data_IF_347876482105
#
_entry.id   IF_347876482105
#
_cell.length_a   1.000
_cell.length_b   1.000
_cell.length_c   1.000
_cell.angle_alpha   90.00
_cell.angle_beta   90.00
_cell.angle_gamma   90.00
#
_symmetry.space_group_name_H-M   'P 1'
#
loop_
_entity.id
_entity.type
_entity.pdbx_description
1 polymer ?
#
# COMPACT_ATOMS: atom_id res chain seq x y z
N UNK A 1 -8.92 -27.79 5.68
CA UNK A 1 -10.00 -27.75 6.44
C UNK A 1 -9.61 -27.30 8.45
N UNK A 2 -10.91 -26.88 8.80
CA UNK A 2 -10.37 -26.47 10.29
C UNK A 2 -10.24 -25.13 10.30
N UNK A 3 -8.92 -24.31 9.82
CA UNK A 3 -8.57 -23.41 9.51
C UNK A 3 -9.28 -21.92 9.51
N UNK A 4 -8.63 -20.74 10.23
CA UNK A 4 -9.50 -19.84 10.19
C UNK A 4 -8.63 -19.18 8.58
N UNK A 5 -9.37 -18.09 8.12
CA UNK A 5 -8.90 -17.67 6.93
C UNK A 5 -8.72 -16.38 6.78
N UNK A 6 -7.51 -15.30 6.83
CA UNK A 6 -7.94 -13.73 6.28
C UNK A 6 -7.68 -13.33 4.90
N UNK A 7 -8.27 -12.95 4.40
CA UNK A 7 -8.25 -12.58 3.08
C UNK A 7 -8.00 -11.33 3.02
N UNK A 8 -6.74 -10.70 2.89
CA UNK A 8 -6.34 -9.37 2.73
C UNK A 8 -6.48 -8.43 1.50
N UNK A 9 -7.26 -7.84 1.19
CA UNK A 9 -7.36 -6.96 -0.04
C UNK A 9 -7.49 -5.29 0.13
N UNK A 10 -7.42 -4.47 -0.76
CA UNK A 10 -7.68 -3.31 -0.49
C UNK A 10 -9.38 -3.14 -1.59
N UNK A 11 -10.41 -2.39 -0.33
CA UNK A 11 -11.67 -1.78 -0.98
C UNK A 11 -11.62 -0.75 -1.79
N UNK A 12 -10.42 -0.03 -1.93
CA UNK A 12 -10.65 1.23 -2.59
C UNK A 12 -10.36 2.56 -1.91
N UNK A 13 -10.79 3.71 -2.35
CA UNK A 13 -10.45 5.38 -1.96
C UNK A 13 -11.28 6.15 -2.68
N UNK A 14 -12.23 6.89 -1.75
CA UNK A 14 -13.31 8.07 -2.93
C UNK A 14 -13.79 7.55 -4.00
N UNK A 15 -13.66 8.15 -5.64
CA UNK A 15 -13.96 7.78 -6.72
C UNK A 15 -13.17 6.37 -7.45
N UNK A 16 -12.07 5.89 -6.64
CA UNK A 16 -11.56 5.08 -7.63
C UNK A 16 -12.59 3.78 -7.93
N UNK A 17 -12.60 2.96 -9.02
CA UNK A 17 -13.49 2.09 -9.13
C UNK A 17 -12.07 1.19 -9.97
N UNK A 18 -11.19 1.08 -9.79
CA UNK A 18 -10.40 -0.14 -10.45
C UNK A 18 -9.82 -1.06 -9.54
N UNK A 19 -10.58 -1.80 -8.27
CA UNK A 19 -10.54 -2.29 -7.12
C UNK A 19 -11.25 -3.48 -7.52
N UNK A 20 -10.69 -4.69 -6.89
CA UNK A 20 -11.51 -6.02 -7.52
C UNK A 20 -12.55 -6.22 -7.05
N UNK A 21 -13.70 -6.43 -8.05
CA UNK A 21 -15.14 -6.19 -8.08
C UNK A 21 -15.80 -7.55 -6.62
N UNK A 22 -16.60 -6.95 -6.18
CA UNK A 22 -17.18 -7.61 -5.19
C UNK A 22 -17.73 -9.49 -5.40
N UNK A 23 -18.15 -9.50 -6.55
CA UNK A 23 -18.16 -10.76 -7.43
C UNK A 23 -17.44 -11.96 -7.17
N UNK A 24 -15.92 -11.57 -7.28
CA UNK A 24 -14.77 -12.43 -7.20
C UNK A 24 -14.13 -12.78 -5.84
N UNK A 25 -14.53 -11.49 -4.84
CA UNK A 25 -14.02 -11.70 -3.51
C UNK A 25 -14.98 -13.08 -3.02
N UNK A 26 -16.54 -12.70 -3.61
CA UNK A 26 -17.51 -13.76 -3.29
C UNK A 26 -17.20 -15.00 -3.48
N UNK A 27 -16.29 -15.24 -4.74
CA UNK A 27 -16.23 -16.41 -5.55
C UNK A 27 -14.99 -17.04 -4.96
N UNK A 28 -13.82 -16.20 -4.25
CA UNK A 28 -12.77 -16.88 -3.42
C UNK A 28 -13.37 -16.97 -1.68
N UNK A 29 -14.42 -16.55 -0.89
CA UNK A 29 -14.54 -16.92 -0.45
C UNK A 29 -15.28 -18.15 -0.24
N UNK A 30 -16.16 -18.14 -1.26
CA UNK A 30 -16.79 -19.72 -1.26
C UNK A 30 -16.15 -21.10 -1.49
N UNK A 31 -14.81 -20.51 -2.61
CA UNK A 31 -14.02 -21.75 -2.74
C UNK A 31 -13.24 -22.38 -1.13
N UNK A 32 -13.01 -21.15 -0.55
CA UNK A 32 -12.70 -20.97 0.76
C UNK A 32 -13.41 -21.97 1.83
N UNK A 33 -14.40 -21.56 1.96
CA UNK A 33 -15.60 -21.84 2.80
C UNK A 33 -15.67 -23.82 2.15
N UNK A 34 -15.77 -23.88 0.91
CA UNK A 34 -15.75 -25.59 0.26
C UNK A 34 -14.74 -26.40 0.70
N UNK A 35 -13.60 -25.49 0.95
CA UNK A 35 -12.30 -26.45 1.22
C UNK A 35 -12.27 -26.33 2.45
N UNK A 36 -13.20 -26.08 3.47
CA UNK A 36 -13.54 -26.76 4.73
C UNK A 36 -12.77 -25.46 5.80
N UNK A 37 -12.75 -24.53 5.18
CA UNK A 37 -11.96 -23.07 6.43
C UNK A 37 -13.24 -23.40 7.22
N UNK A 38 -12.91 -23.13 8.76
CA UNK A 38 -13.91 -23.11 9.62
C UNK A 38 -14.47 -21.65 10.20
N UNK A 39 -13.38 -20.91 9.37
CA UNK A 39 -14.10 -19.20 9.48
C UNK A 39 -13.27 -18.27 8.48
N UNK A 40 -13.71 -17.16 7.89
CA UNK A 40 -13.34 -16.35 6.86
C UNK A 40 -13.60 -14.93 7.13
N UNK A 41 -12.77 -14.64 7.28
CA UNK A 41 -12.80 -12.93 7.10
C UNK A 41 -11.94 -12.16 6.06
N UNK A 42 -12.68 -10.96 5.24
CA UNK A 42 -12.11 -10.23 4.20
C UNK A 42 -11.32 -8.93 5.82
N UNK A 43 -9.96 -8.39 4.93
CA UNK A 43 -9.58 -7.63 5.88
C UNK A 43 -8.71 -6.41 5.23
N UNK A 44 -9.69 -5.05 5.93
CA UNK A 44 -9.27 -4.06 5.31
C UNK A 44 -9.02 -2.73 6.12
N UNK A 45 -8.21 -1.87 6.22
CA UNK A 45 -8.11 -0.56 7.80
C UNK A 45 -8.69 0.46 6.80
N UNK A 46 -8.81 0.89 6.21
CA UNK A 46 -9.50 2.05 4.99
C UNK A 46 -11.04 1.76 5.34
N UNK A 47 -12.12 1.00 5.32
CA UNK A 47 -13.35 0.39 6.21
C UNK A 47 -13.06 0.95 7.13
N UNK A 48 -12.28 0.99 8.28
CA UNK A 48 -12.32 1.77 9.64
C UNK A 48 -11.60 2.35 10.34
N UNK A 49 -10.92 3.44 9.19
CA UNK A 49 -10.10 4.46 9.92
C UNK A 49 -10.23 6.06 9.05
N UNK A 50 -10.67 5.80 8.25
CA UNK A 50 -10.94 7.00 7.47
C UNK A 50 -12.79 7.29 6.98
N UNK A 51 -13.38 6.20 6.56
CA UNK A 51 -14.81 5.91 6.18
C UNK A 51 -15.66 4.67 6.31
N UNK A 52 -16.27 4.34 6.97
CA UNK A 52 -17.00 3.13 7.61
C UNK A 52 -17.57 2.88 6.48
N UNK A 53 -18.46 3.95 5.61
CA UNK A 53 -19.76 3.78 4.49
C UNK A 53 -18.71 3.45 3.16
N UNK A 54 -17.73 3.45 2.88
CA UNK A 54 -16.93 3.38 1.81
C UNK A 54 -16.94 2.06 1.24
N UNK A 55 -16.42 1.40 2.09
CA UNK A 55 -17.03 -0.02 1.69
C UNK A 55 -18.26 -0.54 1.26
N UNK A 56 -18.93 -0.24 1.95
CA UNK A 56 -20.58 -0.56 1.86
C UNK A 56 -20.98 0.12 0.47
N UNK A 57 -20.84 1.18 0.48
CA UNK A 57 -21.17 2.04 -0.53
C UNK A 57 -20.62 1.23 -2.01
N UNK A 58 -19.03 0.39 -2.01
CA UNK A 58 -19.01 -0.52 -3.05
C UNK A 58 -19.36 -1.86 -2.89
N UNK A 59 -20.19 -2.21 -2.38
CA UNK A 59 -21.08 -3.28 -2.34
C UNK A 59 -19.99 -4.72 -1.53
N UNK A 60 -18.69 -4.22 -0.97
CA UNK A 60 -18.17 -4.84 -0.19
C UNK A 60 -19.18 -4.90 1.24
N UNK A 61 -20.25 -5.93 1.60
CA UNK A 61 -20.65 -6.35 2.55
C UNK A 61 -20.59 -7.40 3.09
N UNK A 62 -21.29 -8.04 3.91
CA UNK A 62 -21.38 -9.65 4.20
C UNK A 62 -21.91 -10.28 3.47
N UNK A 63 -23.36 -9.48 2.76
CA UNK A 63 -24.43 -10.54 2.80
C UNK A 63 -23.98 -10.75 0.92
N UNK A 64 -23.27 -9.79 0.28
CA UNK A 64 -22.80 -9.36 -1.06
C UNK A 64 -21.79 -10.46 -1.22
N UNK A 65 -20.26 -10.51 -0.45
CA UNK A 65 -19.39 -11.32 -0.26
C UNK A 65 -19.17 -12.68 0.47
N UNK A 66 -20.36 -12.68 1.29
CA UNK A 66 -20.55 -13.95 2.00
C UNK A 66 -19.49 -13.93 3.81
N UNK A 67 -18.55 -13.21 3.78
CA UNK A 67 -18.12 -12.98 5.27
C UNK A 67 -18.09 -11.81 5.27
N UNK A 68 -17.76 -11.93 6.98
CA UNK A 68 -17.67 -10.32 7.96
C UNK A 68 -16.29 -9.53 7.02
N UNK A 69 -16.47 -8.29 6.86
CA UNK A 69 -15.16 -7.56 6.51
C UNK A 69 -14.99 -6.87 8.00
N UNK A 70 -13.79 -7.00 8.33
CA UNK A 70 -13.13 -6.20 9.73
C UNK A 70 -11.60 -5.31 9.84
N UNK A 71 -11.66 -4.78 10.23
CA UNK A 71 -10.09 -3.48 10.20
C UNK A 71 -9.24 -4.53 10.46
N UNK A 72 -8.12 -3.89 9.93
CA UNK A 72 -6.69 -5.00 10.12
C UNK A 72 -6.13 -5.15 11.71
N UNK A 73 -6.70 -3.95 12.12
CA UNK A 73 -5.81 -3.38 13.93
C UNK A 73 -7.42 -3.64 14.83
N UNK A 74 -8.35 -4.10 14.53
CA UNK A 74 -9.92 -4.54 15.31
C UNK A 74 -10.38 -3.23 15.37
N UNK A 75 -11.18 -2.99 16.39
CA UNK A 75 -12.48 -1.31 16.07
C UNK A 75 -11.96 -1.03 16.93
N UNK A 76 -10.38 -1.23 17.60
CA UNK A 76 -9.84 -0.51 18.77
C UNK A 76 -9.39 0.34 17.86
N UNK A 77 -8.09 0.12 16.82
CA UNK A 77 -6.94 0.27 15.72
C UNK A 77 -5.72 -0.34 17.05
N UNK A 78 -5.94 -1.10 17.92
CA UNK A 78 -4.51 -0.79 19.14
C UNK A 78 -4.20 -2.70 18.69
N UNK A 79 -4.83 -3.44 17.66
CA UNK A 79 -4.46 -5.02 17.76
C UNK A 79 -3.53 -5.13 17.01
N UNK A 80 -2.70 -4.90 17.38
CA UNK A 80 -1.07 -5.23 16.44
C UNK A 80 -0.38 -6.07 17.32
N UNK A 81 0.52 -6.74 16.27
CA UNK A 81 1.98 -7.22 17.21
C UNK A 81 3.48 -6.59 16.73
N UNK A 82 4.31 -6.07 17.51
CA UNK A 82 5.47 -5.67 17.29
C UNK A 82 6.52 -6.40 16.54
N UNK A 83 7.03 -6.35 15.46
CA UNK A 83 8.72 -7.36 15.17
C UNK A 83 9.04 -6.08 14.69
N UNK A 84 10.71 -6.76 15.14
CA UNK A 84 12.11 -6.13 14.59
C UNK A 84 12.21 -6.16 13.22
N UNK A 85 12.71 -5.26 12.52
CA UNK A 85 12.91 -4.98 11.29
C UNK A 85 14.74 -4.67 11.04
N UNK A 86 14.76 -3.75 11.38
CA UNK A 86 16.72 -3.35 11.82
C UNK A 86 17.32 -2.94 10.13
N UNK A 87 16.56 -2.05 9.91
CA UNK A 87 16.80 -1.46 8.48
C UNK A 87 16.63 0.09 8.03
N UNK A 88 17.81 0.64 8.51
CA UNK A 88 18.22 2.34 8.22
C UNK A 88 16.79 2.77 9.55
N UNK A 89 16.11 3.30 9.18
CA UNK A 89 15.07 3.97 9.93
C UNK A 89 13.78 3.09 10.48
N UNK A 90 13.87 2.30 9.67
CA UNK A 90 12.77 1.40 9.62
C UNK A 90 13.37 0.23 11.01
N UNK A 91 13.22 0.28 12.21
CA UNK A 91 13.57 0.15 12.99
C UNK A 91 12.75 -1.56 13.46
N UNK A 92 11.70 -1.21 13.60
CA UNK A 92 10.50 -2.06 13.93
C UNK A 92 9.06 -1.89 12.75
N UNK A 93 7.95 -3.09 12.68
CA UNK A 93 6.68 -3.23 12.53
C UNK A 93 6.05 -3.77 12.89
N UNK A 94 4.80 -2.32 13.10
CA UNK A 94 3.23 -2.81 13.45
C UNK A 94 2.62 -4.28 12.86
N UNK A 95 2.45 -5.36 12.83
CA UNK A 95 1.76 -6.36 11.87
C UNK A 95 0.22 -6.12 12.50
N UNK A 96 -0.77 -6.11 11.66
CA UNK A 96 -2.43 -6.53 11.90
C UNK A 96 -2.75 -7.97 12.92
N UNK A 97 -3.18 -7.72 13.84
CA UNK A 97 -3.63 -8.64 14.82
C UNK A 97 -4.23 -9.49 14.19
N UNK A 98 -5.35 -9.09 13.24
CA UNK A 98 -6.56 -9.63 12.89
C UNK A 98 -5.96 -10.89 11.70
N UNK A 99 -4.71 -10.46 11.19
CA UNK A 99 -3.94 -11.25 10.35
C UNK A 99 -3.19 -12.41 10.88
N UNK A 100 -2.46 -11.80 11.83
CA UNK A 100 -1.36 -12.52 12.29
C UNK A 100 -1.63 -13.68 13.17
N UNK A 101 -3.04 -13.39 13.88
CA UNK A 101 -3.71 -14.57 14.54
C UNK A 101 -4.50 -15.25 13.91
N UNK A 102 -4.81 -15.77 12.25
CA UNK A 102 -5.47 -16.67 11.43
C UNK A 102 -4.32 -17.77 10.86
N UNK A 103 -5.01 -18.59 10.76
CA UNK A 103 -4.30 -19.97 10.48
C UNK A 103 -3.88 -20.14 9.15
N UNK A 104 -4.62 -19.30 8.60
CA UNK A 104 -3.99 -19.44 6.99
C UNK A 104 -4.26 -17.93 6.49
N UNK A 105 -3.68 -17.17 5.45
CA UNK A 105 -3.47 -16.00 5.15
C UNK A 105 -3.34 -16.11 3.65
N UNK A 106 -4.57 -15.48 2.87
CA UNK A 106 -4.58 -15.33 1.68
C UNK A 106 -4.32 -13.49 1.30
N UNK A 107 -3.53 -13.06 0.49
CA UNK A 107 -3.25 -11.99 -0.34
C UNK A 107 -3.98 -11.60 -1.72
N UNK A 108 -5.31 -10.99 -1.52
CA UNK A 108 -5.84 -10.38 -2.97
C UNK A 108 -5.48 -9.11 -3.08
N UNK A 109 -4.32 -9.43 -4.08
CA UNK A 109 -4.66 -7.88 -4.39
C UNK A 109 -4.61 -7.87 -6.07
N UNK A 110 -4.87 -6.25 -6.45
CA UNK A 110 -4.87 -5.79 -7.63
C UNK A 110 -3.77 -5.21 -8.21
N UNK A 111 -2.98 -5.45 -9.16
CA UNK A 111 -1.29 -5.04 -9.67
C UNK A 111 -2.11 -3.26 -9.45
N UNK A 112 -1.54 -2.17 -9.77
CA UNK A 112 -1.20 -0.51 -10.09
C UNK A 112 0.03 0.50 -9.69
N UNK A 113 -0.03 1.07 -10.47
CA UNK A 113 1.50 1.86 -10.48
C UNK A 113 1.66 2.19 -9.16
N UNK A 114 2.68 3.10 -8.69
CA UNK A 114 3.09 3.64 -7.76
C UNK A 114 4.38 4.23 -7.93
N UNK A 115 4.62 5.38 -7.56
CA UNK A 115 5.54 6.70 -7.87
C UNK A 115 6.82 6.40 -7.34
N UNK A 116 6.89 5.51 -6.17
CA UNK A 116 8.77 5.10 -5.59
C UNK A 116 9.08 3.67 -5.87
N UNK A 117 8.10 2.95 -6.39
CA UNK A 117 8.16 1.32 -6.71
C UNK A 117 7.85 0.97 -8.24
N UNK A 118 7.96 1.73 -8.88
CA UNK A 118 6.78 1.19 -10.44
C UNK A 118 5.31 0.54 -10.20
N UNK A 119 5.58 -0.62 -9.40
CA UNK A 119 3.77 -1.29 -9.33
C UNK A 119 4.04 -1.84 -7.98
N UNK A 120 2.45 -1.74 -7.25
CA UNK A 120 2.51 -2.55 -6.22
C UNK A 120 1.33 -3.79 -6.24
N UNK A 121 1.37 -4.96 -5.95
CA UNK A 121 0.58 -5.71 -5.75
C UNK A 121 0.65 -6.74 -4.43
N UNK A 122 0.48 -7.53 -4.58
CA UNK A 122 0.62 -8.60 -3.12
C UNK A 122 1.58 -8.15 -2.14
N UNK A 123 3.20 -8.10 -2.34
CA UNK A 123 3.83 -7.42 -1.92
C UNK A 123 3.73 -6.03 -1.19
N UNK A 124 3.03 -5.11 -2.25
CA UNK A 124 3.04 -4.18 -1.69
C UNK A 124 1.36 -3.85 -0.61
N UNK A 125 0.63 -5.07 -0.64
CA UNK A 125 -0.46 -5.50 -0.21
C UNK A 125 -0.39 -5.74 1.44
N UNK A 126 0.66 -6.60 1.63
CA UNK A 126 1.11 -6.83 3.01
C UNK A 126 2.06 -5.44 3.57
N UNK A 127 2.50 -4.91 2.97
CA UNK A 127 4.01 -4.15 3.63
C UNK A 127 3.31 -2.75 3.69
N UNK A 128 2.32 -2.45 2.78
CA UNK A 128 1.56 -1.12 3.58
C UNK A 128 0.02 -1.53 4.11
N UNK A 129 -0.30 -2.58 3.27
CA UNK A 129 -1.84 -3.09 3.89
C UNK A 129 -2.03 -3.51 5.21
N UNK A 130 -1.30 -4.12 6.20
CA UNK A 130 -0.91 -5.03 7.04
C UNK A 130 -0.43 -4.50 8.19
N UNK A 131 -0.03 -3.23 8.14
CA UNK A 131 0.65 -2.44 8.91
C UNK A 131 0.17 -1.15 9.35
N UNK A 132 0.43 -0.41 10.90
CA UNK A 132 -0.01 0.47 11.00
C UNK A 132 0.42 2.14 10.45
N UNK A 133 -0.27 3.18 10.17
CA UNK A 133 0.23 4.18 9.89
C UNK A 133 1.35 4.87 10.56
N UNK A 134 1.57 4.47 12.08
CA UNK A 134 3.49 4.31 12.03
C UNK A 134 3.79 3.85 11.46
N UNK A 135 3.91 2.27 10.97
CA UNK A 135 4.52 1.76 10.35
C UNK A 135 4.82 2.58 8.62
N UNK A 136 3.49 2.35 8.10
CA UNK A 136 3.60 2.88 6.51
C UNK A 136 4.07 4.18 6.27
N UNK A 137 4.51 5.27 7.59
CA UNK A 137 5.07 6.37 7.31
C UNK A 137 6.76 5.86 7.79
N UNK A 138 7.18 5.18 8.43
CA UNK A 138 8.47 4.49 8.50
C UNK A 138 9.21 4.07 7.01
N UNK A 139 8.42 3.16 6.50
CA UNK A 139 8.39 2.79 5.45
C UNK A 139 8.44 4.02 4.05
N UNK A 140 7.69 4.54 4.08
CA UNK A 140 7.69 6.30 3.23
C UNK A 140 8.77 6.99 3.37
N UNK A 141 9.58 6.80 4.02
CA UNK A 141 10.85 7.74 4.98
C UNK A 141 11.70 7.28 4.22
N UNK A 142 11.92 6.18 3.65
CA UNK A 142 13.10 5.35 3.10
C UNK A 142 12.74 5.92 1.46
N UNK A 143 11.69 6.67 1.02
CA UNK A 143 11.46 6.87 -0.11
C UNK A 143 12.41 8.27 -0.27
N UNK A 144 13.12 8.88 -1.25
CA UNK A 144 13.49 10.15 -1.38
C UNK A 144 14.69 10.46 -2.83
N UNK A 145 15.45 11.31 -2.70
CA UNK A 145 16.34 11.45 -3.61
C UNK A 145 16.12 12.44 -4.10
N UNK A 146 15.41 13.43 -3.38
CA UNK A 146 15.51 15.35 -3.48
C UNK A 146 16.23 15.81 -2.33
N UNK A 147 17.07 16.80 -2.61
CA UNK A 147 17.55 17.04 -1.18
C UNK A 147 17.80 18.42 -1.38
N UNK A 148 17.13 19.49 -0.42
CA UNK A 148 16.97 20.68 -0.51
C UNK A 148 18.63 21.27 0.73
N UNK A 149 18.87 22.14 -0.32
CA UNK A 149 20.49 23.01 0.75
C UNK A 149 19.79 24.03 1.08
N UNK A 150 19.05 24.21 2.56
CA UNK A 150 18.57 25.35 3.05
C UNK A 150 19.30 26.53 3.40
N UNK A 151 20.49 26.44 3.21
CA UNK A 151 21.80 27.46 2.96
C UNK A 151 21.78 28.64 1.61
N UNK A 152 21.07 27.70 0.41
CA UNK A 152 21.03 28.30 -0.66
C UNK A 152 19.51 28.55 -1.23
N UNK A 153 18.35 27.88 -0.35
CA UNK A 153 16.97 28.04 -0.55
C UNK A 153 16.70 29.40 -0.21
N UNK A 154 16.24 30.53 -0.84
CA UNK A 154 16.11 31.72 -0.63
C UNK A 154 14.45 31.81 -0.56
N UNK A 155 13.35 30.12 -0.41
CA UNK A 155 12.21 30.58 -0.12
C UNK A 155 11.20 31.11 -1.03
N UNK A 156 11.60 31.35 -2.56
CA UNK A 156 11.01 32.27 -3.86
C UNK A 156 9.97 31.17 -4.20
N UNK A 157 9.58 29.71 -4.42
CA UNK A 157 8.65 28.91 -4.32
C UNK A 157 8.50 29.13 -5.37
N UNK A 158 9.59 29.72 -6.60
CA UNK A 158 9.44 28.65 -8.05
C UNK A 158 9.48 27.33 -8.14
N UNK A 159 9.65 26.67 -7.75
CA UNK A 159 9.72 24.70 -7.47
C UNK A 159 8.31 24.45 -7.35
N UNK A 160 8.11 25.22 -6.15
CA UNK A 160 6.28 24.91 -5.63
C UNK A 160 5.47 24.92 -6.79
N UNK A 161 5.39 26.16 -7.00
CA UNK A 161 4.59 27.16 -8.81
C UNK A 161 4.58 26.06 -9.56
N UNK A 162 5.95 25.03 -10.08
CA UNK A 162 6.12 24.35 -11.29
C UNK A 162 6.07 23.13 -11.49
N UNK A 163 5.83 22.90 -9.91
CA UNK A 163 5.66 21.56 -9.69
C UNK A 163 3.83 20.96 -10.20
N UNK A 164 3.55 19.79 -11.41
CA UNK A 164 2.53 19.87 -11.66
C UNK A 164 1.65 18.84 -10.99
N UNK A 165 2.39 18.16 -10.13
CA UNK A 165 1.67 16.97 -8.79
C UNK A 165 1.51 17.05 -7.73
N UNK A 166 1.71 18.36 -7.13
CA UNK A 166 1.67 18.87 -5.44
C UNK A 166 2.80 18.58 -5.18
N UNK A 167 3.71 17.62 -5.04
CA UNK A 167 5.13 17.27 -4.61
C UNK A 167 5.68 17.92 -3.81
N UNK A 168 5.62 19.30 -3.95
CA UNK A 168 6.33 19.99 -2.89
C UNK A 168 5.51 21.01 -2.06
N UNK A 169 6.16 20.47 -1.03
CA UNK A 169 4.96 21.28 0.19
C UNK A 169 5.45 22.66 0.51
N UNK A 170 5.18 23.60 0.85
CA UNK A 170 5.97 24.68 1.47
C UNK A 170 5.07 24.81 3.38
N UNK A 171 6.15 25.32 3.90
CA UNK A 171 5.98 25.72 5.15
C UNK A 171 6.04 27.31 5.14
N UNK A 172 5.15 27.64 5.34
CA UNK A 172 5.08 29.17 5.50
C UNK A 172 5.83 30.31 6.70
N UNK A 173 5.71 29.48 7.56
CA UNK A 173 6.20 30.28 9.30
C UNK A 173 7.45 30.04 9.19
N UNK A 174 8.03 28.70 9.01
CA UNK A 174 9.77 28.19 8.69
C UNK A 174 10.09 29.08 7.24
N UNK A 175 9.63 29.28 6.64
CA UNK A 175 10.18 29.34 5.22
C UNK A 175 11.26 28.53 4.59
N UNK A 176 10.29 27.33 4.60
CA UNK A 176 11.24 25.43 3.87
C UNK A 176 10.17 24.99 3.10
N UNK A 177 10.90 24.00 2.54
CA UNK A 177 10.09 23.07 1.62
C UNK A 177 9.89 21.96 1.96
N UNK A 178 9.39 20.54 1.47
CA UNK A 178 9.64 19.80 1.66
C UNK A 178 9.21 18.73 0.52
N UNK A 179 9.23 17.86 0.34
CA UNK A 179 8.92 16.60 -0.64
C UNK A 179 7.65 15.68 -0.48
N UNK A 180 7.05 15.59 -0.82
CA UNK A 180 6.24 14.34 -0.74
C UNK A 180 6.34 13.41 -1.76
N UNK A 181 7.28 12.60 -1.64
CA UNK A 181 7.72 12.29 -2.68
C UNK A 181 6.47 10.83 -3.12
N UNK A 182 5.48 10.58 -2.52
CA UNK A 182 4.21 10.31 -3.48
C UNK A 182 4.08 10.33 -4.39
N UNK A 183 3.89 12.16 -4.45
CA UNK A 183 3.71 13.03 -5.75
C UNK A 183 4.80 12.95 -6.61
N UNK A 184 5.90 12.97 -6.00
CA UNK A 184 7.13 13.31 -6.88
C UNK A 184 7.07 12.12 -8.45
N UNK A 185 7.18 12.61 -9.66
CA UNK A 185 7.31 11.34 -10.95
C UNK A 185 9.21 11.59 -11.02
N UNK A 186 9.53 12.49 -10.14
CA UNK A 186 10.95 13.13 -10.48
C UNK A 186 11.18 13.29 -12.07
N UNK A 187 10.38 14.25 -12.23
CA UNK A 187 10.42 14.63 -13.60
C UNK A 187 11.95 16.18 -13.60
N UNK A 188 12.11 16.36 -12.66
CA UNK A 188 13.62 17.21 -12.40
C UNK A 188 12.77 19.03 -12.48
N UNK A 189 11.86 19.17 -12.73
CA UNK A 189 11.82 20.10 -13.06
C UNK A 189 11.94 21.56 -11.84
N UNK A 190 11.79 21.01 -10.75
CA UNK A 190 12.09 21.08 -9.49
C UNK A 190 13.40 21.53 -9.19
N UNK A 191 14.68 21.24 -10.05
CA UNK A 191 15.94 21.32 -10.19
C UNK A 191 16.18 22.62 -11.03
N UNK A 192 15.67 22.09 -11.85
CA UNK A 192 16.22 23.36 -13.04
C UNK A 192 15.44 24.65 -12.89
N UNK A 193 14.42 24.89 -12.47
CA UNK A 193 14.00 26.05 -11.68
C UNK A 193 14.51 26.69 -11.08
N UNK A 194 15.33 26.07 -10.27
CA UNK A 194 15.81 26.47 -9.02
C UNK A 194 16.50 27.72 -9.15
N UNK A 195 16.49 29.29 -8.99
CA UNK A 195 17.87 29.98 -9.75
C UNK A 195 19.21 29.80 -8.62
N UNK A 196 19.41 29.48 -7.50
CA UNK A 196 20.06 29.12 -6.30
C UNK A 196 20.65 27.77 -6.67
N UNK A 197 20.33 26.64 -7.42
CA UNK A 197 20.71 25.63 -7.49
C UNK A 197 20.55 24.84 -6.14
N UNK A 198 19.50 25.22 -5.53
CA UNK A 198 19.55 24.74 -4.08
C UNK A 198 18.98 23.31 -3.87
N UNK A 199 18.14 22.37 -4.92
CA UNK A 199 17.55 21.69 -5.03
C UNK A 199 18.85 20.33 -5.60
N UNK A 200 19.15 19.15 -5.29
CA UNK A 200 19.75 18.34 -5.66
C UNK A 200 19.08 17.29 -5.78
N UNK A 201 19.48 16.55 -6.82
CA UNK A 201 19.10 14.39 -6.70
C UNK A 201 20.21 14.09 -6.29
N UNK A 202 20.14 13.25 -5.59
CA UNK A 202 21.20 11.90 -5.63
C UNK A 202 20.49 10.45 -5.10
N UNK A 203 21.28 9.60 -5.31
CA UNK A 203 20.50 8.02 -5.01
C UNK A 203 18.95 8.17 -4.71
N UNK A 204 18.64 8.31 -5.78
CA UNK A 204 17.30 8.13 -6.07
C UNK A 204 16.80 6.58 -5.07
N UNK A 205 15.78 7.02 -3.80
CA UNK A 205 15.84 6.13 -2.54
C UNK A 205 15.10 4.90 -3.21
N UNK A 206 14.72 4.59 -4.37
CA UNK A 206 13.76 3.13 -4.79
C UNK A 206 13.77 2.24 -4.16
N UNK A 207 15.77 1.81 -4.22
CA UNK A 207 16.03 0.34 -3.52
C UNK A 207 15.64 0.38 -2.66
N UNK A 208 16.23 1.24 -1.24
CA UNK A 208 15.88 1.63 0.10
C UNK A 208 14.15 1.03 0.28
N UNK A 209 13.48 1.64 -0.60
CA UNK A 209 11.87 1.88 -0.58
C UNK A 209 11.56 0.24 -0.78
N UNK A 210 11.80 0.14 -1.49
CA UNK A 210 11.57 -1.35 -2.15
C UNK A 210 12.24 -2.51 -1.16
N UNK A 211 13.82 -2.33 -0.48
CA UNK A 211 14.02 -3.09 0.16
C UNK A 211 13.47 -3.26 1.77
N UNK A 212 12.92 -2.01 1.87
CA UNK A 212 12.16 -1.95 3.43
C UNK A 212 10.43 -2.67 3.00
N UNK A 213 10.34 -2.27 1.98
CA UNK A 213 8.83 -3.04 1.60
C UNK A 213 8.99 -4.73 1.46
N UNK A 214 9.76 -5.26 0.97
CA UNK A 214 10.23 -6.49 0.99
C UNK A 214 10.93 -7.13 2.49
N UNK A 215 11.44 -6.80 3.37
CA UNK A 215 11.77 -6.88 4.64
C UNK A 215 10.61 -6.92 5.33
N UNK A 216 9.62 -6.06 5.28
CA UNK A 216 8.60 -5.92 6.28
C UNK A 216 7.13 -6.94 5.61
N UNK A 217 7.65 -7.71 4.49
CA UNK A 217 6.60 -8.41 3.51
C UNK A 217 7.14 -9.73 4.56
N UNK A 218 8.48 -10.02 3.99
CA UNK A 218 9.31 -11.21 4.98
C UNK A 218 9.45 -11.41 6.10
N UNK A 219 9.04 -10.61 6.62
CA UNK A 219 8.74 -10.66 8.34
C UNK A 219 7.31 -11.23 8.82
N UNK A 220 6.20 -10.41 7.99
CA UNK A 220 5.14 -10.88 8.06
C UNK A 220 4.98 -12.44 7.82
N UNK A 221 5.42 -12.52 6.10
CA UNK A 221 5.19 -14.10 6.22
C UNK A 221 6.41 -14.70 6.66
N UNK A 222 7.17 -14.88 7.79
CA UNK A 222 7.49 -15.89 8.67
C UNK A 222 6.98 -16.00 9.66
N UNK A 223 5.71 -15.46 9.77
CA UNK A 223 4.68 -15.83 11.15
C UNK A 223 3.93 -16.96 10.20
N UNK A 224 3.76 -17.70 9.30
CA UNK A 224 3.40 -18.74 8.40
C UNK A 224 4.07 -19.43 8.10
N UNK A 225 3.61 -20.72 8.14
CA UNK A 225 4.35 -22.41 7.39
C UNK A 225 3.96 -21.97 5.54
N UNK A 226 4.23 -22.21 4.76
CA UNK A 226 4.53 -22.00 3.52
C UNK A 226 2.88 -22.51 2.80
N UNK A 227 2.84 -23.81 3.39
CA UNK A 227 1.27 -24.49 2.94
C UNK A 227 0.28 -23.62 3.53
N UNK A 228 0.70 -22.73 4.26
CA UNK A 228 -0.74 -21.47 4.86
C UNK A 228 -0.53 -20.22 4.42
N UNK A 229 0.29 -20.25 3.00
CA UNK A 229 -0.07 -18.94 2.23
C UNK A 229 -0.66 -19.01 1.00
N UNK A 230 -1.23 -17.93 0.50
CA UNK A 230 -1.40 -17.93 -0.79
C UNK A 230 -2.00 -16.64 -1.33
N UNK A 231 -1.02 -16.36 -2.54
CA UNK A 231 -0.92 -15.18 -3.25
C UNK A 231 -1.98 -14.82 -4.53
N UNK A 232 -2.44 -13.91 -4.93
CA UNK A 232 -3.62 -13.78 -5.79
C UNK A 232 -3.13 -12.23 -6.89
N UNK A 233 -2.52 -11.99 -7.76
CA UNK A 233 -2.44 -10.63 -8.50
C UNK A 233 -3.77 -10.95 -9.25
N UNK A 234 -4.36 -9.08 -9.64
CA UNK A 234 -5.66 -9.02 -10.60
C UNK A 234 -4.71 -8.43 -11.02
N UNK A 235 -4.62 -8.19 -12.48
CA UNK A 235 -3.76 -7.43 -13.55
C UNK A 235 -4.51 -6.83 -14.80
N UNK A 236 -6.15 -7.28 -14.43
CA UNK A 236 -6.66 -6.68 -15.45
C UNK A 236 -6.80 -5.00 -15.97
N UNK A 237 -6.69 -4.32 -14.61
CA UNK A 237 -6.79 -2.75 -14.63
C UNK A 237 -5.90 -2.37 -13.71
N UNK A 238 -4.53 -2.42 -14.34
CA UNK A 238 -3.57 -1.83 -14.38
C UNK A 238 -3.06 -0.24 -14.00
N UNK A 239 -3.80 0.42 -13.22
CA UNK A 239 -3.65 2.26 -13.55
C UNK A 239 -1.85 2.70 -13.11
N UNK A 240 -1.75 3.57 -13.71
CA UNK A 240 -0.85 4.39 -14.00
C UNK A 240 -0.23 4.96 -11.94
N UNK A 241 -1.72 5.52 -11.54
CA UNK A 241 -1.27 5.76 -10.07
C UNK A 241 -1.79 5.26 -8.75
N UNK A 242 -1.27 4.89 -7.95
CA UNK A 242 -2.02 4.47 -6.83
C UNK A 242 -3.41 4.89 -6.21
N UNK A 243 -3.80 3.70 -5.72
CA UNK A 243 -5.55 4.16 -5.63
C UNK A 243 -5.47 5.24 -4.14
N UNK A 244 -4.57 5.38 -3.73
CA UNK A 244 -4.42 5.88 -2.14
C UNK A 244 -4.54 7.32 -2.83
N UNK A 245 -4.62 7.79 -3.70
CA UNK A 245 -5.09 9.09 -4.43
C UNK A 245 -6.40 9.91 -4.76
N UNK A 246 -7.15 8.29 -4.70
CA UNK A 246 -8.77 8.49 -4.55
C UNK A 246 -9.39 8.20 -5.72
N UNK A 247 -8.56 8.09 -6.74
CA UNK A 247 -9.38 7.85 -8.29
C UNK A 247 -8.17 7.26 -8.96
N UNK A 248 -9.17 6.49 -10.09
CA UNK A 248 -8.85 5.60 -11.33
C UNK A 248 -8.30 6.10 -12.50
N UNK A 249 -7.14 6.09 -13.25
CA UNK A 249 -6.74 6.76 -14.24
C UNK A 249 -6.89 5.57 -15.48
N UNK A 250 -6.59 5.92 -16.76
CA UNK A 250 -6.68 4.39 -17.61
C UNK A 250 -5.90 3.71 -17.37
N UNK A 251 -6.37 1.70 -17.58
CA UNK A 251 -5.48 1.00 -17.63
C UNK A 251 -4.30 1.22 -18.52
N UNK A 252 -2.75 0.87 -17.81
CA UNK A 252 -1.25 1.26 -18.86
C UNK A 252 -1.28 -0.02 -18.99
N UNK A 253 -1.04 -0.89 -18.55
CA UNK A 253 -1.45 -2.65 -19.52
C UNK A 253 -2.75 -2.82 -20.21
N UNK A 254 -2.71 -3.68 -20.56
CA UNK A 254 -3.63 -4.91 -21.29
C UNK A 254 -3.81 -5.50 -19.82
N UNK A 255 -5.56 -6.21 -20.08
CA UNK A 255 -5.94 -7.32 -18.90
C UNK A 255 -5.11 -8.11 -19.37
N UNK A 256 -4.04 -8.56 -18.43
CA UNK A 256 -3.22 -9.93 -18.95
C UNK A 256 -4.06 -11.25 -17.60
N UNK A 257 -5.12 -11.06 -16.82
CA UNK A 257 -5.91 -11.94 -16.31
C UNK A 257 -5.26 -11.87 -14.97
N UNK A 258 -4.84 -13.57 -14.06
CA UNK A 258 -5.30 -13.18 -12.57
C UNK A 258 -3.95 -14.23 -13.02
N UNK A 259 -2.89 -13.73 -11.71
CA UNK A 259 -1.65 -14.48 -11.64
C UNK A 259 -2.09 -14.49 -10.17
N UNK A 260 -1.88 -16.52 -9.56
CA UNK A 260 -1.78 -16.82 -8.35
C UNK A 260 -0.53 -18.09 -8.00
N UNK A 261 -0.45 -17.86 -6.73
CA UNK A 261 0.43 -18.93 -6.33
C UNK A 261 0.65 -18.90 -4.45
N UNK A 262 2.00 -20.16 -4.40
CA UNK A 262 2.14 -19.97 -3.07
C UNK A 262 3.48 -19.51 -2.26
N UNK A 263 3.68 -19.03 -3.97
CA UNK A 263 5.42 -18.18 -3.66
C UNK A 263 4.67 -16.97 -4.31
N UNK A 264 4.83 -15.73 -3.21
CA UNK A 264 4.97 -14.06 -3.54
C UNK A 264 5.87 -13.76 -4.67
N UNK A 265 6.97 -14.02 -4.60
CA UNK A 265 7.83 -14.08 -5.92
C UNK A 265 7.39 -14.61 -7.50
N UNK A 266 6.58 -15.36 -7.15
CA UNK A 266 6.49 -15.87 -8.64
C UNK A 266 5.36 -15.10 -9.36
N UNK A 267 4.47 -14.50 -8.82
CA UNK A 267 3.23 -13.63 -9.02
C UNK A 267 3.00 -12.44 -9.05
#
# INVERSE_FOLDING_TARGET
>A
EGKTVAIKMHVGEDIGFTTIPPLFVRILVQAVKDAGARYVKVIDDKVFEDDPDMGLARGYTKEVIGCPIVSCFGQGGKYHYREHIGFKELDFALFSGEAVDCDFFIDLAHVKGHGACGFGGALKNIAMGLVTRQTRQKIHHLEGGLTLDKNKCKYCLKCFEACPNDAIKKDDVKKEISFFFHHCTFCQHCLMICPEEAITMENRKFEDFSQGMAMVTAAFLKKFTPDNLFFINFLTDVTMYCDCWGFSSPSLVPDIGILAGGDIAAI
#
